data_IF_761120414954
#
_entry.id   IF_761120414954
#
_cell.length_a   1.000
_cell.length_b   1.000
_cell.length_c   1.000
_cell.angle_alpha   90.00
_cell.angle_beta   90.00
_cell.angle_gamma   90.00
#
_symmetry.space_group_name_H-M   'P 1'
#
loop_
_entity.id
_entity.type
_entity.pdbx_description
1 polymer ?
#
# COMPACT_ATOMS: atom_id res chain seq x y z
N UNK A 1 -39.83 -1.47 -11.92
CA UNK A 1 -38.65 -0.85 -11.65
C UNK A 1 -37.30 -1.66 -12.09
N UNK A 2 -36.98 -1.24 -13.36
CA UNK A 2 -35.30 -1.41 -13.90
C UNK A 2 -34.44 -1.41 -12.80
N UNK A 3 -33.75 -2.20 -12.29
CA UNK A 3 -32.85 -2.24 -11.30
C UNK A 3 -31.60 -1.50 -12.44
N UNK A 4 -31.13 -0.38 -12.05
CA UNK A 4 -30.17 0.37 -12.97
C UNK A 4 -28.70 0.14 -12.53
N UNK A 5 -28.30 -0.85 -13.86
CA UNK A 5 -27.32 -1.35 -13.67
C UNK A 5 -25.68 -0.42 -12.91
N UNK A 6 -25.06 -0.67 -12.39
CA UNK A 6 -24.10 -0.13 -11.55
C UNK A 6 -23.26 0.68 -12.80
N UNK A 7 -22.24 2.46 -12.49
CA UNK A 7 -21.87 2.52 -13.77
C UNK A 7 -20.60 2.03 -14.17
N UNK A 8 -20.26 1.13 -13.20
CA UNK A 8 -18.68 1.03 -13.58
C UNK A 8 -18.74 -0.95 -13.27
N UNK A 9 -18.41 -1.17 -14.36
CA UNK A 9 -18.18 -2.87 -14.55
C UNK A 9 -16.35 -3.24 -13.91
N UNK A 10 -16.85 -4.18 -13.02
CA UNK A 10 -15.68 -4.81 -11.88
C UNK A 10 -15.61 -6.32 -12.50
N UNK A 11 -14.55 -6.48 -12.60
CA UNK A 11 -13.52 -7.95 -12.26
C UNK A 11 -13.39 -8.38 -11.37
N UNK A 12 -13.71 -8.89 -10.88
CA UNK A 12 -13.74 -9.67 -9.48
C UNK A 12 -12.58 -10.16 -9.22
N UNK A 13 -11.91 -10.64 -8.37
CA UNK A 13 -11.76 -9.49 -6.76
C UNK A 13 -11.40 -8.31 -7.07
N UNK A 14 -11.69 -6.89 -6.26
CA UNK A 14 -11.40 -5.73 -6.41
C UNK A 14 -10.63 -5.46 -4.95
N UNK A 15 -9.16 -4.60 -5.04
CA UNK A 15 -9.09 -4.11 -3.80
C UNK A 15 -8.60 -3.11 -3.86
N UNK A 16 -8.40 -2.26 -2.62
CA UNK A 16 -8.81 -0.87 -1.90
C UNK A 16 -7.58 -0.81 -0.81
N UNK A 17 -6.99 -0.04 -0.26
CA UNK A 17 -6.76 0.28 1.09
C UNK A 17 -8.19 0.53 1.68
N UNK A 18 -8.25 0.24 2.95
CA UNK A 18 -9.42 -0.03 4.12
C UNK A 18 -9.65 1.76 4.33
N UNK A 19 -8.49 2.79 3.71
CA UNK A 19 -8.76 3.98 4.02
C UNK A 19 -9.54 4.60 3.02
N UNK A 20 -9.45 4.02 2.08
CA UNK A 20 -10.44 4.15 0.89
C UNK A 20 -11.21 3.62 0.56
N UNK A 21 -12.32 3.08 2.01
CA UNK A 21 -13.55 2.13 1.88
C UNK A 21 -14.54 3.07 1.30
N UNK A 22 -14.48 4.95 1.58
CA UNK A 22 -15.49 5.38 1.07
C UNK A 22 -15.29 6.15 -0.18
N UNK A 23 -14.26 5.71 -0.79
CA UNK A 23 -13.78 5.90 -2.35
C UNK A 23 -14.54 5.45 -3.48
N UNK A 24 -15.13 6.00 -4.93
CA UNK A 24 -15.59 5.58 -5.49
C UNK A 24 -14.19 4.67 -6.46
N UNK A 25 -14.46 3.19 -6.16
CA UNK A 25 -12.92 2.30 -7.17
C UNK A 25 -13.39 2.49 -8.59
N UNK A 26 -12.48 2.98 -9.18
CA UNK A 26 -12.24 2.91 -10.72
C UNK A 26 -11.24 2.40 -11.00
N UNK A 27 -11.56 1.02 -11.67
CA UNK A 27 -10.53 0.52 -12.38
C UNK A 27 -10.29 1.31 -13.71
N UNK A 28 -9.00 1.30 -13.83
CA UNK A 28 -7.98 1.78 -15.11
C UNK A 28 -6.70 0.73 -15.70
N UNK A 29 -6.99 -0.56 -14.69
CA UNK A 29 -6.02 -1.81 -15.20
C UNK A 29 -6.81 -2.62 -14.52
N UNK A 30 -6.81 -3.99 -14.74
CA UNK A 30 -7.15 -5.32 -14.82
C UNK A 30 -6.04 -6.01 -13.91
N UNK A 31 -5.56 -6.62 -12.77
CA UNK A 31 -4.36 -7.03 -12.17
C UNK A 31 -3.66 -6.06 -11.95
N UNK A 32 -2.17 -7.02 -10.97
CA UNK A 32 -1.17 -6.28 -10.93
C UNK A 32 0.25 -6.54 -12.18
N UNK A 33 0.52 -5.43 -12.35
CA UNK A 33 2.03 -5.39 -13.61
C UNK A 33 3.01 -6.27 -13.22
N UNK A 34 3.59 -6.24 -12.07
CA UNK A 34 4.73 -7.66 -11.12
C UNK A 34 4.07 -8.71 -11.32
N UNK A 35 2.76 -8.81 -10.45
CA UNK A 35 2.39 -10.10 -9.63
C UNK A 35 3.06 -11.35 -9.36
N UNK A 36 4.30 -10.69 -8.99
CA UNK A 36 5.33 -11.70 -9.02
C UNK A 36 5.85 -11.99 -7.41
N UNK A 37 5.65 -11.09 -6.72
CA UNK A 37 5.56 -11.42 -4.86
C UNK A 37 5.21 -12.52 -4.59
N UNK A 38 6.07 -13.29 -4.04
CA UNK A 38 5.81 -14.59 -3.30
C UNK A 38 4.63 -14.32 -2.14
N UNK A 39 4.99 -13.43 -1.91
CA UNK A 39 3.59 -13.41 -0.43
C UNK A 39 2.22 -12.49 -0.78
N UNK A 40 2.08 -11.88 -1.89
CA UNK A 40 0.85 -11.65 -2.59
C UNK A 40 -0.07 -12.35 -3.47
N UNK A 41 -1.13 -12.50 -2.78
CA UNK A 41 -1.96 -13.65 -3.45
C UNK A 41 -3.34 -12.68 -4.35
N UNK A 42 -3.00 -11.30 -3.99
CA UNK A 42 -4.62 -10.64 -4.41
C UNK A 42 -4.85 -10.72 -6.24
N UNK A 43 -3.65 -10.67 -6.56
CA UNK A 43 -4.02 -10.90 -8.75
C UNK A 43 -3.32 -12.31 -9.17
N UNK A 44 -3.72 -13.29 -8.38
CA UNK A 44 -3.26 -15.02 -9.11
C UNK A 44 -4.20 -15.50 -9.64
N UNK A 45 -5.43 -15.02 -9.86
CA UNK A 45 -6.45 -15.34 -10.14
C UNK A 45 -6.34 -15.02 -11.98
N UNK A 46 -6.74 -16.34 -12.77
CA UNK A 46 -6.73 -16.20 -14.08
C UNK A 46 -7.31 -14.88 -15.17
N UNK A 47 -8.40 -14.66 -14.20
CA UNK A 47 -9.41 -13.35 -14.59
C UNK A 47 -8.81 -11.69 -14.09
N UNK A 48 -7.38 -12.10 -13.24
CA UNK A 48 -6.69 -11.00 -12.65
C UNK A 48 -5.25 -10.84 -13.59
N UNK A 49 -5.52 -11.24 -14.63
CA UNK A 49 -4.10 -11.35 -15.31
C UNK A 49 -3.66 -9.54 -16.20
N UNK A 50 -3.14 -9.06 -15.46
CA UNK A 50 -2.51 -7.62 -15.97
C UNK A 50 -3.12 -7.53 -17.49
N UNK A 51 -3.76 -6.36 -17.93
CA UNK A 51 -3.99 -5.39 -18.67
C UNK A 51 -4.55 -4.13 -18.03
N UNK A 52 -3.92 -3.33 -19.08
CA UNK A 52 -4.75 -1.74 -18.89
C UNK A 52 -6.45 -2.00 -19.47
N UNK A 53 -6.97 -1.68 -18.99
CA UNK A 53 -8.68 -1.28 -19.81
C UNK A 53 -8.62 -0.44 -20.81
N UNK A 54 -9.14 -0.67 -21.53
CA UNK A 54 -9.58 0.48 -22.72
C UNK A 54 -10.23 1.90 -22.68
N UNK A 55 -9.69 2.93 -22.72
CA UNK A 55 -9.49 4.43 -22.79
C UNK A 55 -11.01 5.05 -22.94
N UNK A 56 -11.44 4.59 -23.63
CA UNK A 56 -12.84 5.03 -24.08
C UNK A 56 -13.89 4.72 -22.91
N UNK A 57 -13.97 2.68 -22.72
CA UNK A 57 -14.68 2.34 -21.68
C UNK A 57 -14.74 3.20 -20.45
N UNK A 58 -13.31 3.42 -19.57
CA UNK A 58 -13.22 4.45 -18.72
C UNK A 58 -14.09 5.52 -18.31
N UNK A 59 -13.62 6.81 -19.82
CA UNK A 59 -13.91 7.75 -19.46
C UNK A 59 -15.91 7.48 -19.95
N UNK A 60 -16.04 6.60 -20.71
CA UNK A 60 -17.62 7.00 -20.09
C UNK A 60 -18.16 6.12 -19.18
N UNK A 61 -17.24 5.63 -18.26
CA UNK A 61 -17.68 4.81 -17.02
C UNK A 61 -17.55 6.25 -16.00
N UNK A 62 -16.52 7.04 -16.25
CA UNK A 62 -16.62 8.23 -14.91
C UNK A 62 -18.25 9.18 -15.71
N UNK A 63 -18.58 9.49 -17.11
CA UNK A 63 -19.34 10.33 -17.33
C UNK A 63 -20.54 9.37 -16.90
N UNK A 64 -20.85 8.61 -16.98
CA UNK A 64 -22.55 7.92 -16.11
C UNK A 64 -21.74 7.91 -14.99
N UNK A 65 -20.87 8.13 -14.29
CA UNK A 65 -20.87 7.91 -12.62
C UNK A 65 -21.43 9.45 -12.29
N UNK A 66 -20.59 10.74 -12.98
CA UNK A 66 -20.99 11.84 -13.07
C UNK A 66 -22.50 12.08 -12.78
N UNK A 67 -23.11 11.82 -13.73
CA UNK A 67 -24.99 11.62 -14.04
C UNK A 67 -26.25 10.95 -12.85
N UNK A 68 -25.00 10.17 -12.36
CA UNK A 68 -25.74 9.21 -10.95
C UNK A 68 -24.99 9.49 -9.48
N UNK A 69 -23.81 10.00 -9.25
CA UNK A 69 -23.33 9.34 -8.28
C UNK A 69 -22.36 11.21 -7.35
N UNK A 70 -22.84 11.46 -6.22
CA UNK A 70 -21.81 12.59 -6.28
C UNK A 70 -20.41 11.82 -5.36
N UNK A 71 -19.54 11.94 -5.59
CA UNK A 71 -18.49 11.52 -5.26
C UNK A 71 -17.21 12.75 -4.85
N UNK A 72 -16.69 12.11 -3.36
CA UNK A 72 -16.04 12.89 -2.93
C UNK A 72 -14.36 12.32 -3.26
N UNK A 73 -14.36 11.40 -3.45
CA UNK A 73 -12.97 10.31 -3.73
C UNK A 73 -13.00 9.29 -5.01
N UNK A 74 -11.97 9.13 -5.28
CA UNK A 74 -12.05 8.28 -6.48
C UNK A 74 -10.63 7.53 -6.24
N UNK A 75 -10.29 6.20 -6.27
CA UNK A 75 -9.06 5.32 -6.26
C UNK A 75 -9.30 4.66 -7.52
N UNK A 76 -7.94 5.11 -7.77
CA UNK A 76 -7.63 4.72 -9.21
C UNK A 76 -7.62 2.55 -9.05
N UNK A 77 -8.00 1.90 -9.11
CA UNK A 77 -7.66 0.77 -9.03
C UNK A 77 -7.35 0.20 -10.77
N UNK A 78 -6.98 -1.35 -10.98
CA UNK A 78 -7.19 -2.31 -9.62
C UNK A 78 -4.82 -2.60 -10.12
N UNK A 79 -5.22 -3.18 -9.12
CA UNK A 79 -2.82 -3.16 -9.06
C UNK A 79 -2.63 -1.99 -8.95
N UNK A 80 -1.67 -1.84 -10.02
CA UNK A 80 -0.86 -0.35 -10.17
C UNK A 80 -0.97 0.93 -11.52
N UNK A 81 -1.66 1.00 -11.59
CA UNK A 81 -2.73 1.88 -12.20
C UNK A 81 -1.81 3.23 -12.86
N UNK A 82 -0.93 3.62 -11.93
CA UNK A 82 0.50 4.26 -12.21
C UNK A 82 1.65 3.85 -13.18
N UNK A 83 1.43 2.63 -13.88
CA UNK A 83 1.90 2.02 -14.69
C UNK A 83 1.58 2.37 -15.91
N UNK A 84 0.45 3.06 -15.82
CA UNK A 84 -0.16 3.74 -17.48
C UNK A 84 0.79 5.03 -17.83
N UNK A 85 1.01 5.35 -19.07
CA UNK A 85 1.41 6.45 -19.74
C UNK A 85 0.83 7.58 -18.84
N UNK A 86 1.72 8.61 -18.54
CA UNK A 86 1.31 9.49 -18.25
C UNK A 86 -0.19 10.78 -18.81
N UNK A 87 0.33 10.56 -19.81
CA UNK A 87 -0.94 11.47 -20.96
C UNK A 87 -2.27 10.43 -20.75
N UNK A 88 -2.12 8.99 -20.55
CA UNK A 88 -3.58 8.03 -20.20
C UNK A 88 -4.07 8.84 -18.81
N UNK A 89 -3.40 8.88 -18.14
CA UNK A 89 -3.58 9.17 -16.69
C UNK A 89 -3.98 10.66 -16.55
N UNK A 90 -3.55 11.41 -16.97
CA UNK A 90 -4.24 12.62 -17.41
C UNK A 90 -5.25 12.76 -17.59
N UNK A 91 -5.75 12.04 -18.96
CA UNK A 91 -7.37 12.01 -19.45
C UNK A 91 -8.38 11.32 -18.99
N UNK A 92 -7.58 10.55 -17.65
CA UNK A 92 -8.90 9.90 -16.90
C UNK A 92 -8.96 11.22 -15.55
N UNK A 93 -7.83 11.72 -14.63
CA UNK A 93 -8.14 12.54 -14.38
C UNK A 93 -8.64 13.77 -15.00
N UNK A 94 -8.79 14.15 -16.27
CA UNK A 94 -9.45 15.61 -16.71
C UNK A 94 -10.41 14.95 -16.76
N UNK A 95 -10.90 14.01 -17.03
CA UNK A 95 -12.63 13.68 -17.17
C UNK A 95 -12.98 13.09 -15.43
N UNK A 96 -12.51 12.81 -14.66
CA UNK A 96 -12.84 13.01 -13.33
C UNK A 96 -13.02 14.64 -12.71
N UNK A 97 -12.44 15.36 -12.92
CA UNK A 97 -12.68 16.74 -12.76
C UNK A 97 -13.50 17.42 -13.52
N UNK A 98 -13.75 16.87 -14.82
CA UNK A 98 -14.93 17.37 -15.39
C UNK A 98 -16.78 16.68 -15.08
N UNK A 99 -16.44 15.51 -14.48
CA UNK A 99 -17.73 15.27 -14.70
C UNK A 99 -17.92 14.53 -13.29
N UNK A 100 -16.96 14.35 -12.41
CA UNK A 100 -17.45 14.27 -10.87
C UNK A 100 -16.56 15.84 -9.93
N UNK A 101 -17.18 17.21 -10.34
CA UNK A 101 -16.57 17.64 -9.90
C UNK A 101 -16.18 18.47 -8.55
N UNK A 102 -16.60 17.41 -7.53
CA UNK A 102 -16.71 17.51 -5.87
C UNK A 102 -15.86 16.11 -5.74
N UNK A 103 -14.96 15.85 -6.59
CA UNK A 103 -13.53 15.12 -6.04
C UNK A 103 -12.85 16.06 -5.34
N UNK A 104 -12.40 15.91 -4.41
CA UNK A 104 -10.89 16.69 -3.49
C UNK A 104 -10.31 16.07 -3.75
N UNK A 105 -9.63 14.72 -3.63
CA UNK A 105 -8.67 13.78 -4.12
C UNK A 105 -9.06 12.58 -5.18
N UNK A 106 -7.85 12.47 -6.02
CA UNK A 106 -7.65 11.33 -6.23
C UNK A 106 -6.28 10.67 -5.88
N UNK A 107 -6.82 9.19 -5.58
CA UNK A 107 -5.60 8.17 -5.47
C UNK A 107 -5.68 6.68 -5.66
N UNK A 108 -4.20 6.20 -5.40
CA UNK A 108 -4.06 4.90 -6.82
C UNK A 108 -2.53 4.10 -5.60
N UNK A 109 -2.78 2.87 -6.20
CA UNK A 109 -1.46 1.83 -5.73
C UNK A 109 -0.48 2.63 -6.84
N UNK A 110 0.66 2.00 -6.13
CA UNK A 110 2.30 2.85 -7.13
C UNK A 110 3.01 1.28 -6.54
N UNK A 111 3.26 0.86 -7.58
CA UNK A 111 4.88 0.10 -7.71
C UNK A 111 6.31 1.12 -7.92
N UNK A 112 7.23 1.26 -7.07
CA UNK A 112 8.27 1.67 -7.05
C UNK A 112 8.92 2.03 -8.75
N UNK A 113 8.55 1.15 -9.38
CA UNK A 113 9.12 0.55 -10.56
C UNK A 113 8.37 0.95 -11.77
N UNK A 114 6.72 1.56 -11.19
CA UNK A 114 5.99 2.54 -12.50
C UNK A 114 6.65 3.60 -12.74
N UNK A 115 7.32 4.36 -11.96
CA UNK A 115 7.76 5.90 -11.12
C UNK A 115 9.09 5.70 -12.37
N UNK A 116 9.89 4.73 -12.57
CA UNK A 116 11.21 4.72 -13.47
C UNK A 116 11.63 5.48 -14.45
N UNK A 117 10.44 5.76 -15.06
CA UNK A 117 10.27 6.41 -16.46
C UNK A 117 9.92 7.16 -16.24
N UNK A 118 8.69 7.72 -15.43
CA UNK A 118 8.48 9.44 -15.09
C UNK A 118 9.26 10.38 -14.77
N UNK A 119 9.23 11.44 -15.17
CA UNK A 119 9.87 12.05 -14.33
C UNK A 119 9.35 12.77 -13.57
N UNK A 120 9.54 14.20 -12.75
CA UNK A 120 9.06 14.41 -11.08
C UNK A 120 8.32 15.76 -12.22
N UNK A 121 8.15 16.10 -13.35
CA UNK A 121 7.42 17.24 -13.95
C UNK A 121 6.12 16.51 -14.34
N UNK A 122 6.33 15.10 -14.93
CA UNK A 122 5.26 14.83 -15.01
C UNK A 122 4.43 14.34 -14.11
N UNK A 123 4.92 13.71 -12.69
CA UNK A 123 4.46 13.68 -11.37
C UNK A 123 3.61 14.85 -11.04
N UNK A 124 3.85 15.66 -11.20
CA UNK A 124 4.00 17.34 -10.81
C UNK A 124 2.15 17.47 -12.15
N UNK A 125 2.47 17.31 -13.04
CA UNK A 125 1.55 17.75 -13.64
C UNK A 125 -0.15 16.54 -13.41
N UNK A 126 0.81 15.38 -12.97
CA UNK A 126 -0.58 14.19 -12.49
C UNK A 126 -1.06 15.12 -10.94
N UNK A 127 -0.05 15.12 -10.07
CA UNK A 127 -0.46 16.07 -8.81
C UNK A 127 -1.16 17.52 -8.79
N UNK A 128 -1.02 18.43 -10.22
CA UNK A 128 -2.01 19.38 -10.40
C UNK A 128 -3.06 18.78 -11.37
N UNK A 129 -3.14 17.36 -11.65
CA UNK A 129 -4.61 17.12 -12.66
C UNK A 129 -5.51 16.70 -10.90
N UNK A 130 -4.92 16.43 -9.93
CA UNK A 130 -5.92 16.06 -8.53
C UNK A 130 -5.46 14.62 -8.14
N UNK A 131 -4.38 14.03 -8.90
CA UNK A 131 -3.43 12.59 -8.52
C UNK A 131 -2.79 13.51 -6.63
N UNK A 132 -3.73 13.15 -5.52
CA UNK A 132 -3.15 13.62 -4.16
C UNK A 132 -2.14 12.51 -3.58
N UNK A 133 -2.66 11.49 -3.41
CA UNK A 133 -1.98 10.32 -2.96
C UNK A 133 -1.55 8.93 -3.67
N UNK A 134 -0.46 8.48 -3.37
CA UNK A 134 -0.49 7.25 -3.80
C UNK A 134 0.08 6.32 -2.85
N UNK A 135 -0.35 4.87 -2.77
CA UNK A 135 -0.09 3.82 -1.71
C UNK A 135 1.46 3.08 -2.39
N UNK A 136 2.22 3.30 -1.33
CA UNK A 136 3.36 2.10 -2.11
C UNK A 136 3.63 1.33 -1.13
N UNK A 137 3.66 0.01 -1.42
CA UNK A 137 4.29 -1.42 -0.83
C UNK A 137 5.26 -1.57 -1.22
N UNK A 138 6.30 -0.86 0.14
CA UNK A 138 7.40 -1.16 0.16
C UNK A 138 8.07 -2.25 0.67
N UNK A 139 7.08 -2.84 1.34
CA UNK A 139 7.44 -4.39 1.94
C UNK A 139 8.26 -4.43 3.31
N UNK A 140 9.75 -4.07 2.91
CA UNK A 140 10.71 -4.09 3.26
C UNK A 140 11.33 -2.72 3.11
N UNK A 141 12.64 -2.16 3.43
CA UNK A 141 13.42 -1.34 3.24
C UNK A 141 15.16 -2.66 3.04
N UNK A 142 14.79 -3.89 3.22
CA UNK A 142 16.35 -4.61 3.19
C UNK A 142 16.15 -5.46 1.42
N UNK A 143 17.26 -5.40 0.91
CA UNK A 143 17.39 -5.62 -0.60
C UNK A 143 17.44 -7.64 -0.37
N UNK A 144 18.06 -8.37 0.62
CA UNK A 144 18.18 -9.70 0.77
C UNK A 144 16.71 -9.92 1.08
N UNK A 145 15.74 -9.35 1.66
CA UNK A 145 14.31 -9.59 2.01
C UNK A 145 13.50 -9.71 0.89
N UNK A 146 13.37 -8.31 0.40
CA UNK A 146 12.76 -7.96 -1.14
C UNK A 146 12.95 -8.68 -2.03
N UNK A 147 14.91 -9.58 -2.42
CA UNK A 147 14.97 -10.41 -3.01
C UNK A 147 14.34 -11.81 -2.90
N UNK A 148 14.56 -12.39 -2.09
CA UNK A 148 13.92 -13.73 -1.57
C UNK A 148 11.90 -14.14 -1.49
N UNK A 149 11.38 -12.43 -0.90
CA UNK A 149 10.02 -12.61 -1.75
C UNK A 149 9.55 -11.96 -3.21
N UNK A 150 10.75 -11.96 -3.94
CA UNK A 150 10.90 -11.63 -5.51
C UNK A 150 9.81 -10.09 -5.91
N UNK A 151 10.32 -9.54 -4.38
CA UNK A 151 9.27 -8.07 -4.59
C UNK A 151 9.95 -7.51 -6.25
N UNK A 152 11.30 -7.53 -6.33
CA UNK A 152 11.37 -7.02 -8.01
C UNK A 152 12.29 -5.22 -7.47
N UNK A 153 11.99 -5.36 -6.45
CA UNK A 153 12.72 -3.66 -6.00
C UNK A 153 13.60 -3.53 -5.23
N UNK A 154 14.30 -2.69 -4.87
CA UNK A 154 15.42 -2.36 -3.93
C UNK A 154 15.08 -1.08 -3.03
N UNK A 155 15.68 -1.09 -2.15
CA UNK A 155 15.90 -0.02 -1.13
C UNK A 155 16.16 1.31 -2.11
N UNK A 156 17.39 1.40 -3.43
CA UNK A 156 17.28 2.63 -3.84
C UNK A 156 16.23 2.63 -5.31
N UNK A 157 15.78 1.71 -5.25
CA UNK A 157 14.73 1.73 -6.28
C UNK A 157 13.38 2.42 -5.68
N UNK A 158 13.26 1.66 -4.54
CA UNK A 158 11.70 2.37 -3.35
C UNK A 158 11.78 3.64 -3.12
N UNK A 159 13.49 4.05 -2.53
CA UNK A 159 14.25 5.14 -1.94
C UNK A 159 13.51 6.33 -3.22
N UNK A 160 14.45 6.51 -4.55
CA UNK A 160 13.78 7.25 -5.61
C UNK A 160 12.37 7.47 -6.04
N UNK A 161 11.60 6.40 -6.01
CA UNK A 161 10.28 6.33 -6.31
C UNK A 161 9.57 7.34 -5.26
N UNK A 162 9.95 7.25 -4.01
CA UNK A 162 9.24 8.40 -3.25
C UNK A 162 9.62 9.27 -3.08
N UNK A 163 10.89 9.76 -3.24
CA UNK A 163 11.30 11.16 -3.50
C UNK A 163 10.91 11.65 -4.39
N UNK A 164 10.84 11.19 -5.68
CA UNK A 164 10.22 11.36 -7.10
C UNK A 164 8.59 12.15 -6.56
N UNK A 165 7.73 11.29 -5.71
CA UNK A 165 6.37 11.51 -5.69
C UNK A 165 6.12 12.74 -4.27
N UNK A 166 6.96 12.79 -3.74
CA UNK A 166 6.91 14.13 -2.55
C UNK A 166 7.55 15.10 -3.40
N UNK A 167 8.51 15.02 -4.17
CA UNK A 167 9.20 16.46 -4.79
C UNK A 167 7.97 16.85 -5.97
N UNK A 168 7.02 16.12 -6.05
CA UNK A 168 5.70 16.17 -7.18
C UNK A 168 4.77 16.99 -6.09
N UNK A 169 4.96 16.48 -5.01
CA UNK A 169 3.73 16.56 -4.04
C UNK A 169 2.51 15.93 -3.92
N UNK A 170 2.51 14.81 -4.19
CA UNK A 170 1.95 14.14 -4.29
C UNK A 170 2.10 13.19 -3.05
N UNK A 171 1.42 13.08 -2.05
CA UNK A 171 1.21 12.20 -0.66
C UNK A 171 1.87 10.87 -0.65
N UNK A 172 2.18 10.10 0.22
CA UNK A 172 2.81 9.44 0.08
C UNK A 172 2.69 8.30 1.59
N UNK A 173 1.85 7.34 1.14
CA UNK A 173 1.42 6.00 1.96
C UNK A 173 2.33 4.69 2.28
N UNK A 174 3.34 4.64 2.91
CA UNK A 174 3.49 3.37 2.40
C UNK A 174 3.52 2.36 3.47
N UNK A 175 4.11 1.25 3.04
CA UNK A 175 3.53 0.10 3.85
C UNK A 175 4.92 -1.02 4.02
N UNK A 176 5.07 -1.88 5.21
CA UNK A 176 6.40 -2.59 5.71
C UNK A 176 5.41 -3.37 6.51
N UNK A 177 5.63 -4.66 6.02
CA UNK A 177 4.84 -6.01 6.29
C UNK A 177 6.06 -6.88 7.54
N UNK A 178 5.31 -6.49 8.90
CA UNK A 178 5.62 -7.26 9.85
C UNK A 178 6.11 -8.53 9.57
N UNK A 179 7.32 -9.58 9.71
CA UNK A 179 7.36 -10.55 10.18
C UNK A 179 7.68 -11.24 8.48
N UNK A 180 7.67 -10.52 7.30
CA UNK A 180 8.25 -10.89 6.03
C UNK A 180 9.70 -11.42 5.93
N UNK A 181 11.01 -10.71 6.98
CA UNK A 181 11.94 -11.26 6.84
C UNK A 181 12.08 -12.69 7.70
N UNK A 182 11.48 -13.50 8.40
CA UNK A 182 11.22 -14.39 9.26
C UNK A 182 12.21 -14.58 10.48
N UNK A 183 12.71 -15.04 10.90
CA UNK A 183 13.45 -15.27 12.75
C UNK A 183 14.81 -14.95 12.28
N UNK A 184 15.36 -14.76 10.85
CA UNK A 184 16.91 -15.33 10.26
C UNK A 184 17.35 -13.60 9.85
N UNK A 185 16.03 -12.81 9.22
CA UNK A 185 16.06 -11.50 8.44
C UNK A 185 15.38 -10.46 9.38
N UNK A 186 14.84 -10.84 10.76
CA UNK A 186 13.93 -9.53 11.34
C UNK A 186 14.52 -8.60 11.82
N UNK A 187 15.93 -8.96 12.35
CA UNK A 187 16.69 -7.60 12.59
C UNK A 187 16.59 -6.42 11.88
N UNK A 188 17.64 -7.31 10.77
CA UNK A 188 17.94 -6.04 9.17
C UNK A 188 16.56 -5.90 8.83
N UNK A 189 15.90 -6.68 8.60
CA UNK A 189 14.41 -5.84 8.38
C UNK A 189 14.16 -5.06 8.29
N UNK A 190 13.53 -4.95 10.06
CA UNK A 190 13.50 -3.40 10.74
C UNK A 190 14.38 -2.93 10.37
N UNK A 191 15.98 -2.84 10.44
CA UNK A 191 16.40 -1.60 11.06
C UNK A 191 16.75 -1.14 9.04
N UNK A 192 16.69 -2.11 8.32
CA UNK A 192 17.01 -1.07 6.86
C UNK A 192 15.12 -0.65 6.58
N UNK A 193 14.48 -1.21 7.14
CA UNK A 193 13.39 -0.27 6.62
C UNK A 193 12.93 0.74 7.17
N UNK A 194 13.65 1.10 8.66
CA UNK A 194 13.34 2.15 9.49
C UNK A 194 14.22 3.48 8.61
N UNK A 195 15.46 2.82 8.05
CA UNK A 195 15.75 3.46 7.53
C UNK A 195 15.64 4.25 5.99
N UNK A 196 14.94 3.48 5.56
CA UNK A 196 14.69 3.93 3.84
C UNK A 196 13.46 4.51 4.53
N UNK A 197 12.67 4.65 5.18
CA UNK A 197 11.57 5.44 6.40
C UNK A 197 12.32 6.81 6.54
N UNK A 198 13.43 6.84 7.00
CA UNK A 198 14.00 8.21 7.46
C UNK A 198 14.27 8.99 6.48
N UNK A 199 15.18 8.27 5.50
CA UNK A 199 15.14 9.42 3.92
C UNK A 199 14.36 9.18 3.58
N UNK A 200 13.31 8.74 3.17
CA UNK A 200 12.06 8.91 2.04
C UNK A 200 11.02 10.40 2.91
N UNK A 201 10.73 10.09 4.70
CA UNK A 201 10.20 10.98 5.24
C UNK A 201 8.67 11.17 4.68
N UNK A 202 8.30 9.75 4.49
CA UNK A 202 6.33 9.66 4.10
C UNK A 202 5.71 9.90 5.01
N UNK A 203 4.47 10.94 3.96
CA UNK A 203 3.35 11.33 4.99
C UNK A 203 3.04 10.45 5.76
N UNK A 204 2.45 9.20 5.50
CA UNK A 204 1.91 8.16 6.50
C UNK A 204 2.40 6.70 6.10
N UNK A 205 3.03 5.84 7.34
CA UNK A 205 3.56 4.90 7.50
C UNK A 205 2.63 3.80 8.21
N UNK A 206 2.24 2.40 7.29
CA UNK A 206 1.21 1.73 7.85
C UNK A 206 2.21 0.59 8.05
N UNK A 207 2.13 -0.53 9.08
CA UNK A 207 2.55 -1.64 9.17
C UNK A 207 1.83 -2.95 9.18
N UNK A 208 1.27 -4.07 8.43
CA UNK A 208 0.82 -4.98 8.66
C UNK A 208 1.60 -6.02 8.87
N UNK A 209 0.81 -7.45 9.18
CA UNK A 209 1.98 -8.57 9.88
C UNK A 209 1.38 -9.39 8.43
N UNK A 210 2.40 -10.26 7.94
CA UNK A 210 2.89 -10.83 6.72
C UNK A 210 1.55 -12.22 6.98
N UNK A 211 0.89 -12.62 6.49
CA UNK A 211 -0.34 -13.95 6.13
C UNK A 211 -0.53 -14.45 5.10
N UNK A 212 -0.68 -15.91 5.05
CA UNK A 212 -0.47 -16.70 3.90
C UNK A 212 -2.28 -17.71 3.76
N UNK A 213 -3.03 -16.79 3.76
CA UNK A 213 -4.16 -17.32 4.02
C UNK A 213 -4.81 -18.71 2.62
N UNK A 214 -3.46 -18.67 1.80
CA UNK A 214 -3.92 -19.26 1.06
C UNK A 214 -2.53 -20.45 1.07
N UNK A 215 -2.05 -20.41 2.02
CA UNK A 215 -1.12 -21.34 1.71
C UNK A 215 0.55 -20.42 1.58
N UNK A 216 1.32 -21.17 2.09
CA UNK A 216 2.78 -20.66 1.95
C UNK A 216 3.43 -21.37 0.71
N UNK A 217 2.96 -22.06 -0.44
CA UNK A 217 3.71 -22.74 -0.82
C UNK A 217 4.49 -21.45 -2.01
N UNK A 218 3.77 -20.57 -2.43
CA UNK A 218 4.54 -19.56 -3.66
C UNK A 218 5.50 -18.73 -2.42
N UNK A 219 5.28 -18.62 -1.21
CA UNK A 219 6.32 -17.88 -0.48
C UNK A 219 7.55 -18.68 -0.45
N UNK A 220 7.49 -19.50 0.04
CA UNK A 220 8.56 -20.95 0.34
C UNK A 220 9.07 -21.15 -0.84
N UNK A 221 8.70 -20.76 -2.05
CA UNK A 221 9.43 -21.27 -3.01
C UNK A 221 10.63 -20.19 -3.41
N UNK A 222 10.50 -19.31 -3.00
CA UNK A 222 11.53 -17.98 -2.67
C UNK A 222 12.13 -17.71 -1.71
N UNK A 223 11.78 -18.35 -0.70
CA UNK A 223 12.63 -18.45 1.04
C UNK A 223 12.16 -19.66 1.47
N UNK A 224 13.06 -20.75 1.04
CA UNK A 224 12.51 -22.31 1.30
C UNK A 224 12.85 -22.97 2.91
N UNK A 225 13.74 -21.61 3.51
CA UNK A 225 14.45 -21.75 4.85
C UNK A 225 13.48 -20.86 5.96
N UNK A 226 12.74 -20.32 5.41
CA UNK A 226 11.79 -19.17 6.29
C UNK A 226 11.02 -20.12 7.03
N UNK A 227 11.50 -19.10 8.31
CA UNK A 227 10.52 -19.36 9.92
C UNK A 227 10.05 -18.36 10.62
N UNK A 228 8.99 -18.33 10.38
CA UNK A 228 7.55 -17.41 10.55
C UNK A 228 7.73 -17.03 12.54
N UNK A 229 8.04 -15.30 12.63
CA UNK A 229 8.04 -15.20 13.53
C UNK A 229 6.87 -15.65 14.55
N UNK A 230 6.84 -15.95 15.65
CA UNK A 230 6.14 -15.80 16.70
C UNK A 230 5.13 -14.58 17.19
N UNK A 231 3.99 -14.33 17.53
CA UNK A 231 3.52 -13.50 18.53
C UNK A 231 4.63 -12.13 19.04
N UNK A 232 5.61 -13.03 19.87
CA UNK A 232 6.29 -12.23 20.98
C UNK A 232 7.07 -11.40 19.95
N UNK A 233 8.09 -12.17 18.86
CA UNK A 233 9.05 -11.52 17.88
C UNK A 233 8.48 -10.72 16.90
N UNK A 234 7.45 -10.65 16.57
CA UNK A 234 6.58 -9.95 15.90
C UNK A 234 6.75 -8.91 16.37
N UNK A 235 6.11 -8.76 17.80
CA UNK A 235 6.62 -7.00 18.61
C UNK A 235 7.74 -6.69 19.10
N UNK A 236 9.08 -7.71 18.88
CA UNK A 236 10.38 -7.31 18.76
C UNK A 236 10.64 -6.70 17.76
N UNK A 237 10.25 -7.17 16.44
CA UNK A 237 10.25 -6.44 15.06
C UNK A 237 9.62 -5.14 15.39
N UNK A 238 8.65 -4.85 15.22
CA UNK A 238 8.02 -3.74 15.75
C UNK A 238 8.82 -2.59 16.52
N UNK A 239 9.35 -3.00 17.40
CA UNK A 239 9.74 -2.34 18.45
C UNK A 239 11.31 -1.65 18.15
N UNK A 240 11.97 -2.93 17.57
CA UNK A 240 12.60 -2.30 16.86
C UNK A 240 12.62 -1.36 15.09
N UNK A 241 11.98 -1.60 15.00
CA UNK A 241 11.76 -0.64 13.50
C UNK A 241 10.92 0.49 14.14
N UNK A 242 10.03 1.03 15.43
CA UNK A 242 9.87 2.00 15.76
C UNK A 242 11.15 2.99 16.98
N UNK A 243 11.71 1.90 17.22
CA UNK A 243 13.29 2.89 17.92
C UNK A 243 14.09 3.33 16.40
N UNK A 244 14.13 2.69 15.20
CA UNK A 244 15.03 3.15 13.91
C UNK A 244 14.40 4.41 13.59
N UNK A 245 13.17 4.42 13.55
CA UNK A 245 12.44 5.59 13.02
C UNK A 245 12.50 6.97 13.62
N UNK A 246 13.40 7.82 12.48
CA UNK A 246 13.34 9.55 12.76
C UNK A 246 12.74 10.19 12.25
N UNK A 247 10.91 10.08 12.60
CA UNK A 247 10.07 10.66 11.40
C UNK A 247 9.82 11.75 12.33
N UNK A 248 9.03 13.12 11.24
CA UNK A 248 8.43 14.46 12.34
C UNK A 248 7.31 14.20 12.23
N UNK A 249 6.57 14.15 11.43
CA UNK A 249 5.14 14.38 10.74
C UNK A 249 4.37 13.40 9.88
N UNK A 250 5.08 12.14 10.30
CA UNK A 250 4.61 10.87 9.69
C UNK A 250 3.26 10.02 10.34
N UNK A 251 1.86 10.74 9.78
CA UNK A 251 0.80 9.48 10.14
C UNK A 251 1.30 8.00 10.27
N UNK A 252 1.19 7.70 11.72
CA UNK A 252 1.52 5.72 11.84
C UNK A 252 0.31 5.24 11.72
N UNK A 253 0.07 4.56 11.04
CA UNK A 253 -0.99 3.32 11.14
C UNK A 253 -0.30 1.83 11.34
N UNK A 254 -0.40 0.85 12.49
CA UNK A 254 -0.43 -0.36 12.80
C UNK A 254 -1.65 -1.03 13.10
N UNK A 255 -3.28 -0.80 12.09
CA UNK A 255 -4.04 -1.27 12.95
C UNK A 255 -5.18 -1.99 11.54
N UNK A 256 -4.48 -2.80 11.05
CA UNK A 256 -4.91 -3.45 9.73
C UNK A 256 -5.18 -4.69 10.78
N UNK A 257 -6.18 -5.33 10.25
CA UNK A 257 -6.73 -6.65 10.41
C UNK A 257 -5.45 -7.62 11.19
N UNK A 258 -4.66 -8.09 10.18
CA UNK A 258 -3.73 -8.58 10.11
C UNK A 258 -3.18 -8.28 11.84
N UNK A 259 -2.76 -7.29 12.53
CA UNK A 259 -2.22 -7.37 13.54
C UNK A 259 -2.76 -7.34 14.93
N UNK A 260 -2.01 -8.17 16.00
CA UNK A 260 -2.43 -8.18 17.11
C UNK A 260 -2.37 -6.93 18.22
N UNK A 261 -1.48 -6.09 18.10
CA UNK A 261 -1.66 -5.10 18.75
C UNK A 261 -1.78 -4.00 17.43
N UNK A 262 -2.99 -2.78 18.34
CA UNK A 262 -3.38 -1.49 17.36
C UNK A 262 -2.52 -0.47 17.98
N UNK A 263 -1.96 -0.13 16.65
CA UNK A 263 -0.99 1.26 17.03
C UNK A 263 -1.45 2.34 15.89
N UNK A 264 -1.55 3.19 17.03
CA UNK A 264 -2.02 4.58 15.86
C UNK A 264 -0.87 5.68 16.57
N UNK A 265 -0.74 6.85 16.05
CA UNK A 265 -0.27 8.47 16.35
C UNK A 265 0.58 8.54 15.26
N UNK A 266 1.22 10.05 15.54
CA UNK A 266 1.96 11.11 14.74
C UNK A 266 3.39 10.79 15.00
N UNK A 267 4.33 9.67 14.47
CA UNK A 267 5.84 9.84 14.74
C UNK A 267 6.42 11.24 14.53
N UNK A 268 7.26 11.38 16.50
CA UNK A 268 7.54 12.63 15.94
C UNK A 268 7.15 12.39 17.81
N UNK A 269 5.72 13.01 17.64
CA UNK A 269 5.03 13.41 18.73
C UNK A 269 4.78 12.16 19.72
N UNK A 270 4.45 10.91 19.00
CA UNK A 270 4.08 9.95 20.08
C UNK A 270 4.84 8.60 19.87
N UNK A 271 6.22 8.70 19.29
CA UNK A 271 7.12 7.68 19.24
C UNK A 271 7.08 6.76 20.73
N UNK A 272 7.23 7.92 21.56
CA UNK A 272 7.95 7.59 23.03
C UNK A 272 6.96 6.47 23.94
N UNK A 273 5.38 6.82 23.68
CA UNK A 273 4.14 6.18 23.84
C UNK A 273 4.18 5.32 23.49
N UNK A 274 4.11 5.19 21.98
CA UNK A 274 3.94 3.87 20.98
C UNK A 274 5.06 2.51 21.54
N UNK A 275 6.37 2.53 21.71
CA UNK A 275 7.23 2.07 21.86
C UNK A 275 6.80 1.65 23.38
N UNK A 276 6.54 2.02 24.28
CA UNK A 276 5.41 1.47 26.04
C UNK A 276 4.74 0.70 25.77
N UNK A 277 3.60 0.99 24.81
CA UNK A 277 2.50 0.05 24.28
C UNK A 277 3.00 -1.17 23.80
N UNK A 278 4.17 -1.21 22.54
CA UNK A 278 4.57 -2.80 22.10
C UNK A 278 5.74 -3.10 23.27
N UNK A 279 6.52 -2.53 23.96
CA UNK A 279 6.78 -3.22 25.32
C UNK A 279 6.00 -3.89 26.44
N UNK A 280 5.18 -3.28 26.69
CA UNK A 280 3.90 -3.91 27.47
C UNK A 280 3.05 -5.02 26.54
N UNK A 281 3.06 -5.04 25.52
CA UNK A 281 3.38 -6.20 24.96
C UNK A 281 3.79 -7.36 24.68
N UNK A 282 5.20 -6.90 24.93
CA UNK A 282 6.26 -7.96 25.23
C UNK A 282 6.53 -8.64 26.03
N UNK A 283 6.29 -7.62 27.32
CA UNK A 283 7.05 -8.06 28.67
C UNK A 283 5.75 -8.41 29.19
N UNK A 284 4.02 -7.99 29.16
CA UNK A 284 2.85 -7.90 30.03
C UNK A 284 1.91 -8.33 29.48
N UNK A 285 1.90 -9.54 28.48
CA UNK A 285 0.62 -9.64 27.12
C UNK A 285 -0.38 -9.64 27.67
N UNK A 286 -0.61 -10.21 29.09
CA UNK A 286 -1.85 -9.95 29.69
C UNK A 286 -2.22 -9.07 29.70
N UNK A 287 -2.02 -8.13 30.36
CA UNK A 287 -2.54 -6.66 30.31
C UNK A 287 -2.47 -5.35 28.68
N UNK A 288 -2.19 -5.98 27.60
CA UNK A 288 -2.18 -5.32 26.69
C UNK A 288 -3.81 -5.57 25.60
N UNK A 289 -4.03 -4.67 25.38
CA UNK A 289 -5.21 -5.05 24.45
C UNK A 289 -4.97 -5.41 22.83
N UNK A 290 -4.58 -6.75 23.14
CA UNK A 290 -4.29 -7.82 21.52
C UNK A 290 -5.37 -8.09 21.42
N UNK A 291 -5.69 -8.23 19.81
CA UNK A 291 -6.55 -8.93 19.04
C UNK A 291 -6.72 -10.66 19.46
N UNK A 292 -7.08 -11.37 19.66
CA UNK A 292 -7.23 -13.08 19.13
C UNK A 292 -7.14 -13.16 17.87
N UNK A 293 -7.00 -14.42 17.46
CA UNK A 293 -6.75 -14.73 16.45
C UNK A 293 -7.90 -14.62 15.64
N UNK A 294 -9.07 -15.20 16.40
CA UNK A 294 -10.49 -14.78 15.95
C UNK A 294 -11.03 -13.65 14.86
N UNK A 295 -10.18 -12.51 15.78
CA UNK A 295 -10.44 -11.52 15.86
C UNK A 295 -9.65 -10.58 14.23
N UNK A 296 -8.53 -11.35 13.86
CA UNK A 296 -7.89 -11.14 13.09
C UNK A 296 -8.48 -11.57 11.76
N UNK A 297 -8.32 -10.51 10.62
CA UNK A 297 -8.90 -11.00 9.24
C UNK A 297 -7.56 -11.27 8.28
N UNK A 298 -7.83 -12.46 8.03
CA UNK A 298 -6.73 -12.56 7.83
C UNK A 298 -7.87 -13.63 6.47
#
# INVERSE_FOLDING_TARGET
MSVREFPIHYIEPVFRPPSEAHSLILPVTNGCSWNKCGFCEMYTQPQKKFRARDENEVLEEIRRCGERLIVKRVFLADGDALVLPTRRLLAVLQAIREHLPEVERVSSYCLPRNLRRKSVDELRELADAGLRMAYVGAESGDDEVLARVNKGETYSSTLDALEKLGEAGISRSVMILNGLGGMTLSAQHADNSARLMNAAQPEYLSTLVVSFPTGEQRFRAGFADFEALDRRALFVEVERLLQGLELEDTVFRSDHASNYLVLKGELGADKARLLVEVRQAIEQPQHAALRQEWQRGL
#
